data_IF_040427985497
#
_entry.id   IF_040427985497
#
_cell.length_a   1.000
_cell.length_b   1.000
_cell.length_c   1.000
_cell.angle_alpha   90.00
_cell.angle_beta   90.00
_cell.angle_gamma   90.00
#
_symmetry.space_group_name_H-M   'P 1'
#
loop_
_entity.id
_entity.type
_entity.pdbx_description
1 polymer ?
#
# COMPACT_ATOMS: atom_id res chain seq x y z
N UNK A 1 2.31 36.65 -11.12
CA UNK A 1 3.52 35.99 -9.88
C UNK A 1 4.38 35.22 -11.29
N UNK A 2 5.66 35.24 -10.79
CA UNK A 2 6.80 34.94 -11.85
C UNK A 2 6.70 33.27 -11.40
N UNK A 3 6.07 32.33 -12.25
CA UNK A 3 6.46 30.97 -12.82
C UNK A 3 7.74 30.18 -13.28
N UNK A 4 8.22 30.96 -13.32
CA UNK A 4 9.63 30.67 -13.83
C UNK A 4 10.58 31.04 -13.01
N UNK A 5 10.49 29.90 -11.52
CA UNK A 5 12.57 29.71 -11.51
C UNK A 5 12.79 28.40 -11.28
N UNK A 6 11.81 27.18 -11.85
CA UNK A 6 12.88 26.16 -12.41
C UNK A 6 11.66 25.41 -13.11
N UNK A 7 12.31 25.51 -14.22
CA UNK A 7 10.95 25.10 -15.24
C UNK A 7 11.39 23.28 -14.77
N UNK A 8 10.29 22.64 -14.82
CA UNK A 8 10.26 21.53 -14.11
C UNK A 8 10.29 20.54 -15.71
N UNK A 9 11.11 19.68 -15.92
CA UNK A 9 11.42 18.69 -16.83
C UNK A 9 10.58 17.62 -16.55
N UNK A 10 9.07 17.16 -16.78
CA UNK A 10 8.57 15.89 -16.59
C UNK A 10 8.71 15.06 -17.30
N UNK A 11 9.73 15.61 -18.35
CA UNK A 11 10.38 14.34 -19.09
C UNK A 11 11.40 12.58 -18.68
N UNK A 12 11.47 13.76 -17.21
CA UNK A 12 12.61 12.88 -16.03
C UNK A 12 11.60 12.02 -15.54
N UNK A 13 10.62 11.96 -15.30
CA UNK A 13 9.56 11.14 -14.86
C UNK A 13 8.47 10.03 -15.96
N UNK A 14 9.23 10.39 -17.05
CA UNK A 14 8.64 9.62 -18.03
C UNK A 14 8.89 8.14 -17.94
N UNK A 15 8.48 7.19 -17.87
CA UNK A 15 8.57 5.79 -18.44
C UNK A 15 8.09 5.42 -19.43
N UNK A 16 8.44 4.21 -20.22
CA UNK A 16 8.40 3.43 -21.11
C UNK A 16 6.94 3.63 -22.03
N UNK A 17 5.17 4.01 -20.98
CA UNK A 17 4.26 4.13 -21.47
C UNK A 17 4.24 5.32 -21.96
N UNK A 18 2.51 4.88 -21.89
CA UNK A 18 2.26 6.33 -22.69
C UNK A 18 1.23 7.22 -21.59
N UNK A 19 1.95 7.74 -20.48
CA UNK A 19 1.54 8.57 -19.24
C UNK A 19 1.41 9.46 -20.11
N UNK A 20 0.43 10.65 -19.55
CA UNK A 20 -0.16 11.77 -19.92
C UNK A 20 0.82 12.78 -19.34
N UNK A 21 0.94 13.91 -19.87
CA UNK A 21 1.83 15.59 -19.30
C UNK A 21 1.44 15.74 -18.13
N UNK A 22 -0.06 15.56 -17.99
CA UNK A 22 -0.41 16.41 -16.55
C UNK A 22 -0.35 14.84 -15.48
N UNK A 23 -0.28 14.04 -15.83
CA UNK A 23 0.57 12.74 -14.79
C UNK A 23 1.73 12.67 -14.36
N UNK A 24 2.23 13.00 -15.60
CA UNK A 24 3.85 13.47 -15.07
C UNK A 24 4.15 14.87 -14.12
N UNK A 25 3.21 15.78 -14.49
CA UNK A 25 3.38 17.06 -13.48
C UNK A 25 3.00 16.60 -12.14
N UNK A 26 2.11 15.94 -11.77
CA UNK A 26 1.77 15.66 -10.77
C UNK A 26 3.08 15.12 -9.72
N UNK A 27 3.87 14.34 -10.72
CA UNK A 27 4.87 13.55 -10.22
C UNK A 27 6.25 14.46 -9.63
N UNK A 28 6.59 15.69 -11.00
CA UNK A 28 7.27 16.77 -10.81
C UNK A 28 6.94 17.61 -9.92
N UNK A 29 5.61 17.94 -9.84
CA UNK A 29 5.38 19.10 -9.10
C UNK A 29 5.96 18.89 -6.87
N UNK A 30 5.35 17.35 -7.10
CA UNK A 30 5.75 16.50 -6.07
C UNK A 30 7.55 16.54 -5.90
N UNK A 31 8.19 16.39 -6.36
CA UNK A 31 9.39 16.24 -6.60
C UNK A 31 9.88 17.94 -5.93
N UNK A 32 9.48 18.50 -7.18
CA UNK A 32 9.85 19.96 -6.81
C UNK A 32 9.19 20.27 -5.65
N UNK A 33 8.32 20.04 -5.10
CA UNK A 33 7.81 20.57 -3.29
C UNK A 33 9.68 19.48 -2.34
N UNK A 34 9.51 18.79 -2.60
CA UNK A 34 10.50 17.52 -1.79
C UNK A 34 11.79 18.52 -2.07
N UNK A 35 12.12 19.11 -3.24
CA UNK A 35 13.80 19.83 -3.14
C UNK A 35 13.16 21.34 -2.57
N UNK A 36 12.32 22.15 -2.48
CA UNK A 36 12.04 23.23 -2.23
C UNK A 36 11.46 22.77 -0.32
N UNK A 37 11.34 21.96 -0.20
CA UNK A 37 10.69 21.86 1.53
C UNK A 37 9.18 22.62 1.52
N UNK A 38 8.72 21.91 0.99
CA UNK A 38 7.34 22.61 0.27
C UNK A 38 6.14 21.60 0.47
N UNK A 39 5.21 21.57 1.62
CA UNK A 39 3.98 21.10 1.79
C UNK A 39 3.32 20.67 0.31
N UNK A 40 2.91 18.83 0.53
CA UNK A 40 4.10 18.11 1.00
C UNK A 40 4.75 17.68 1.14
N UNK A 41 5.84 17.76 2.12
CA UNK A 41 7.17 17.07 2.47
C UNK A 41 7.22 16.29 3.12
N UNK A 42 8.09 15.01 3.52
CA UNK A 42 7.89 14.05 4.09
C UNK A 42 9.79 13.10 4.05
N UNK A 43 10.42 13.17 5.43
CA UNK A 43 11.25 12.41 5.24
C UNK A 43 11.72 11.09 4.82
N UNK A 44 12.57 11.15 4.44
CA UNK A 44 12.71 9.64 3.71
C UNK A 44 13.40 9.53 2.43
N UNK A 45 13.48 8.43 1.68
CA UNK A 45 14.24 8.23 0.16
C UNK A 45 12.80 7.82 -0.37
N UNK A 46 12.76 9.13 -1.33
CA UNK A 46 11.59 8.99 -2.61
C UNK A 46 11.99 8.43 -3.70
N UNK A 47 11.17 7.65 -4.20
CA UNK A 47 11.12 6.68 -5.28
C UNK A 47 10.14 6.79 -6.41
N UNK A 48 10.07 7.46 -7.38
CA UNK A 48 9.48 7.25 -8.32
C UNK A 48 9.49 6.28 -9.70
N UNK A 49 8.16 5.72 -9.84
CA UNK A 49 8.60 5.03 -10.86
C UNK A 49 8.98 5.49 -12.02
N UNK A 50 9.77 4.35 -12.83
CA UNK A 50 10.88 4.73 -13.72
C UNK A 50 10.64 3.72 -14.90
N UNK A 51 10.05 2.37 -14.83
CA UNK A 51 9.61 1.41 -15.62
C UNK A 51 8.73 0.88 -15.23
N UNK A 52 7.34 0.45 -16.60
CA UNK A 52 6.22 -0.29 -16.60
C UNK A 52 6.53 -1.47 -16.04
N UNK A 53 6.18 -1.95 -14.59
CA UNK A 53 6.01 -3.33 -14.32
C UNK A 53 4.27 -3.34 -13.45
N UNK A 54 3.64 -4.40 -13.45
CA UNK A 54 2.82 -4.25 -12.41
C UNK A 54 2.44 -3.80 -11.47
N UNK A 55 1.77 -3.26 -10.83
CA UNK A 55 1.76 -2.41 -9.64
C UNK A 55 2.82 -2.00 -9.18
N UNK A 56 2.80 -1.21 -9.58
CA UNK A 56 4.08 0.12 -8.76
C UNK A 56 3.40 1.39 -8.35
N UNK A 57 3.51 1.75 -6.93
CA UNK A 57 3.15 3.04 -7.05
C UNK A 57 3.53 4.20 -7.98
N UNK A 58 3.41 5.66 -8.43
CA UNK A 58 3.45 6.58 -8.88
C UNK A 58 4.95 6.94 -7.85
N UNK A 59 5.17 6.94 -6.46
CA UNK A 59 5.87 7.07 -5.55
C UNK A 59 5.55 6.57 -4.53
N UNK A 60 7.22 6.20 -4.25
CA UNK A 60 7.17 5.52 -3.14
C UNK A 60 8.15 6.64 -2.11
N UNK A 61 7.89 6.90 -0.94
CA UNK A 61 8.55 7.47 0.24
C UNK A 61 8.76 6.43 1.01
N UNK A 62 10.54 6.25 1.73
CA UNK A 62 10.71 5.14 2.06
C UNK A 62 10.88 6.05 3.79
N UNK A 63 10.12 5.96 5.00
CA UNK A 63 10.52 7.43 5.55
C UNK A 63 11.05 6.11 7.01
N UNK A 64 11.77 6.86 8.17
CA UNK A 64 12.05 6.01 9.35
C UNK A 64 10.80 5.93 10.11
N UNK A 65 9.61 6.37 9.81
CA UNK A 65 8.48 6.49 10.88
C UNK A 65 7.15 5.75 9.94
N UNK A 66 6.37 6.19 8.61
CA UNK A 66 5.61 5.99 7.63
C UNK A 66 6.25 5.62 6.72
N UNK A 67 6.07 4.93 6.03
CA UNK A 67 6.23 4.43 4.30
C UNK A 67 4.80 5.06 3.69
N UNK A 68 4.84 5.71 2.42
CA UNK A 68 4.22 6.00 1.68
C UNK A 68 3.96 5.58 0.28
N UNK A 69 2.72 5.26 -0.30
CA UNK A 69 2.47 4.84 -1.94
C UNK A 69 1.27 5.90 -2.11
N UNK A 70 2.07 6.68 -3.02
CA UNK A 70 1.59 7.71 -3.65
C UNK A 70 0.80 7.37 -4.95
N UNK A 71 -0.28 7.27 -5.46
CA UNK A 71 -0.96 7.33 -6.82
C UNK A 71 -1.41 8.10 -7.37
N UNK A 72 -1.51 9.26 -8.57
CA UNK A 72 -1.42 10.37 -9.36
C UNK A 72 -2.77 9.74 -10.32
N UNK A 73 -3.89 10.15 -10.28
CA UNK A 73 -5.21 9.14 -11.22
C UNK A 73 -5.01 10.71 -12.52
N UNK A 74 -5.26 10.14 -13.84
CA UNK A 74 -5.33 11.02 -14.69
C UNK A 74 -6.05 10.30 -16.07
N UNK A 75 -7.29 9.26 -16.05
CA UNK A 75 -7.87 9.11 -17.00
C UNK A 75 -7.53 7.94 -17.34
N UNK A 76 -6.37 7.16 -16.35
CA UNK A 76 -6.25 5.51 -16.87
C UNK A 76 -7.15 4.80 -15.58
N UNK A 77 -7.86 3.18 -15.50
CA UNK A 77 -8.41 2.58 -15.11
C UNK A 77 -7.45 2.18 -14.02
N UNK A 78 -7.68 2.26 -12.43
CA UNK A 78 -7.25 1.44 -11.52
C UNK A 78 -7.75 0.25 -10.56
N UNK A 79 -6.99 -0.74 -10.27
CA UNK A 79 -7.57 -1.68 -9.47
C UNK A 79 -7.76 -0.95 -7.87
N UNK A 80 -8.39 -0.20 -7.49
CA UNK A 80 -8.03 0.91 -6.35
C UNK A 80 -8.22 0.42 -5.23
N UNK A 81 -9.09 -1.22 -5.11
CA UNK A 81 -8.99 -2.20 -3.91
C UNK A 81 -7.59 -2.48 -3.73
N UNK A 82 -7.86 -3.75 -4.98
CA UNK A 82 -6.21 -4.71 -5.16
C UNK A 82 -4.93 -3.79 -4.49
N UNK A 83 -4.75 -2.36 -5.13
CA UNK A 83 -3.55 -1.44 -5.28
C UNK A 83 -3.05 -1.25 -3.70
N UNK A 84 -4.70 -0.68 -3.17
CA UNK A 84 -4.99 -0.08 -1.83
C UNK A 84 -4.58 -1.17 -0.77
N UNK A 85 -5.23 -2.80 -0.57
CA UNK A 85 -4.98 -4.01 0.10
C UNK A 85 -3.50 -4.14 0.07
N UNK A 86 -2.56 -4.28 -1.52
CA UNK A 86 -1.25 -4.45 -1.46
C UNK A 86 -0.40 -3.25 -0.75
N UNK A 87 -0.71 -2.08 -1.05
CA UNK A 87 0.17 -1.05 -0.09
C UNK A 87 0.22 -1.33 1.03
N UNK A 88 -0.72 -1.49 2.01
CA UNK A 88 -1.24 -2.09 3.59
C UNK A 88 -0.39 -3.20 3.38
N UNK A 89 -0.54 -4.25 2.64
CA UNK A 89 0.33 -5.94 3.07
C UNK A 89 2.01 -5.36 3.26
N UNK A 90 2.76 -4.37 2.39
CA UNK A 90 3.82 -4.33 2.38
C UNK A 90 4.27 -2.78 3.25
N UNK A 91 3.10 -2.80 4.46
CA UNK A 91 3.56 -1.49 5.20
C UNK A 91 3.59 -0.07 4.89
N UNK A 92 3.25 0.36 3.76
CA UNK A 92 3.17 1.52 3.04
C UNK A 92 1.53 2.16 3.49
N UNK A 93 1.39 3.50 3.71
CA UNK A 93 -0.10 4.33 3.90
C UNK A 93 0.00 4.35 2.18
N UNK A 94 -1.48 4.49 2.11
CA UNK A 94 -1.67 4.93 0.51
C UNK A 94 -2.52 6.09 0.35
N UNK A 95 -1.77 7.05 -0.29
CA UNK A 95 -2.41 8.16 -0.92
C UNK A 95 -2.81 8.21 -2.17
N UNK A 96 -4.57 7.96 -2.71
CA UNK A 96 -5.22 8.58 -3.88
C UNK A 96 -4.99 9.68 -4.19
N UNK A 97 -4.29 10.56 -4.56
CA UNK A 97 -4.25 11.98 -5.43
C UNK A 97 -5.44 12.06 -7.32
N UNK A 98 -5.92 12.62 -7.50
CA UNK A 98 -6.94 12.84 -8.25
C UNK A 98 -6.62 13.99 -9.17
N UNK A 99 -6.57 13.85 -10.80
CA UNK A 99 -6.69 15.31 -10.94
C UNK A 99 -8.23 16.15 -11.16
N UNK A 100 -7.88 17.23 -10.81
CA UNK A 100 -9.31 17.81 -9.77
C UNK A 100 -10.72 17.83 -11.25
N UNK A 101 -10.08 17.52 -12.56
CA UNK A 101 -10.84 17.30 -14.01
C UNK A 101 -11.37 15.85 -14.10
N UNK A 102 -11.22 15.38 -13.16
CA UNK A 102 -11.35 13.62 -12.91
C UNK A 102 -13.25 12.95 -11.70
N UNK A 103 -13.46 14.00 -11.95
CA UNK A 103 -14.47 13.60 -10.74
C UNK A 103 -15.40 12.27 -10.54
N UNK A 104 -15.11 11.89 -11.92
CA UNK A 104 -16.16 10.47 -12.26
C UNK A 104 -15.02 9.21 -11.60
N UNK A 105 -13.72 9.06 -11.71
CA UNK A 105 -12.92 8.41 -11.07
C UNK A 105 -12.55 8.64 -10.03
N UNK A 106 -12.91 9.81 -9.24
CA UNK A 106 -12.64 10.06 -7.83
C UNK A 106 -13.83 9.31 -6.93
N UNK A 107 -15.61 9.40 -7.53
CA UNK A 107 -16.37 9.04 -7.60
C UNK A 107 -16.09 7.00 -7.57
N UNK A 108 -15.82 6.84 -8.42
CA UNK A 108 -15.04 5.01 -9.04
C UNK A 108 -14.55 4.51 -7.43
N UNK A 109 -13.49 5.29 -7.34
CA UNK A 109 -12.57 4.91 -6.25
C UNK A 109 -13.18 5.10 -5.25
N UNK A 110 -14.14 6.06 -4.91
CA UNK A 110 -14.68 6.00 -3.63
C UNK A 110 -16.03 4.47 -3.65
N UNK A 111 -17.00 4.71 -4.50
CA UNK A 111 -17.60 3.34 -4.79
C UNK A 111 -16.17 2.04 -4.58
N UNK A 112 -15.56 1.42 -5.68
CA UNK A 112 -14.77 0.58 -4.76
C UNK A 112 -13.72 0.27 -3.64
N UNK A 113 -13.79 1.65 -2.71
CA UNK A 113 -13.15 1.32 -1.24
C UNK A 113 -14.36 1.44 -0.33
N UNK A 114 -15.48 1.79 -0.94
CA UNK A 114 -16.61 2.42 0.66
C UNK A 114 -16.96 1.58 1.60
N UNK A 115 -16.93 0.11 1.20
CA UNK A 115 -17.24 -0.96 2.05
C UNK A 115 -16.09 -1.43 3.15
N UNK A 116 -14.53 -1.12 2.58
CA UNK A 116 -13.93 -1.39 3.97
C UNK A 116 -13.56 -0.02 4.39
N UNK A 117 -13.76 0.76 3.82
CA UNK A 117 -13.32 2.47 4.48
C UNK A 117 -14.20 2.92 5.75
N UNK A 118 -13.76 2.94 6.52
CA UNK A 118 -14.21 3.71 8.27
C UNK A 118 -14.30 5.18 7.92
N UNK A 119 -15.54 5.85 8.64
CA UNK A 119 -15.54 7.21 8.42
C UNK A 119 -15.43 8.21 7.32
N UNK A 120 -15.42 9.29 7.70
CA UNK A 120 -15.26 10.54 6.48
C UNK A 120 -13.59 10.34 6.18
N UNK A 121 -13.69 10.62 4.81
CA UNK A 121 -12.30 10.47 4.11
C UNK A 121 -12.33 11.10 2.98
N UNK A 122 -11.20 12.05 2.98
CA UNK A 122 -10.96 13.01 1.49
C UNK A 122 -9.78 12.72 0.35
N UNK A 123 -10.04 12.18 -0.34
CA UNK A 123 -8.81 11.86 -1.55
C UNK A 123 -8.48 13.50 -1.84
N UNK A 124 -7.01 12.96 -2.11
CA UNK A 124 -5.89 14.19 -2.87
C UNK A 124 -6.62 14.49 -4.05
N UNK A 125 -5.85 15.35 -4.47
CA UNK A 125 -6.09 16.33 -5.07
C UNK A 125 -5.01 17.46 -6.62
N UNK A 126 -4.75 16.89 -7.36
CA UNK A 126 -3.66 18.10 -7.71
C UNK A 126 -4.50 18.74 -9.31
N UNK A 127 -3.92 19.73 -9.40
CA UNK A 127 -4.09 21.00 -10.35
C UNK A 127 -2.74 21.51 -11.06
N UNK A 128 -2.53 21.26 -12.03
CA UNK A 128 -1.97 22.17 -13.14
C UNK A 128 -1.39 23.53 -13.00
N UNK A 129 -2.96 23.95 -13.44
CA UNK A 129 -3.45 25.27 -14.09
C UNK A 129 -2.79 26.39 -12.58
N UNK A 130 -3.49 25.44 -11.71
CA UNK A 130 -3.42 26.31 -10.29
C UNK A 130 -2.09 26.20 -9.59
N UNK A 131 -0.93 25.08 -9.93
CA UNK A 131 -0.26 25.13 -9.26
C UNK A 131 -0.48 24.10 -7.79
N UNK A 132 -1.61 23.23 -7.74
CA UNK A 132 -1.99 22.67 -6.31
C UNK A 132 -1.60 21.38 -6.57
N UNK A 133 -1.42 20.32 -5.20
CA UNK A 133 -1.48 19.66 -5.12
C UNK A 133 -1.57 19.37 -3.29
N UNK A 134 -2.06 18.58 -2.72
CA UNK A 134 -2.65 17.89 -1.68
C UNK A 134 -2.83 16.28 -2.09
N UNK A 135 -2.65 15.66 -0.76
CA UNK A 135 -2.37 14.35 -0.66
C UNK A 135 -3.78 13.19 -0.25
N UNK A 136 -4.27 14.53 0.75
CA UNK A 136 -5.80 14.08 1.58
C UNK A 136 -5.35 13.36 2.55
N UNK A 137 -6.14 12.43 2.48
CA UNK A 137 -6.38 11.48 4.03
C UNK A 137 -5.67 10.41 3.61
N UNK A 138 -4.79 9.98 4.28
CA UNK A 138 -4.05 8.23 3.97
C UNK A 138 -5.05 7.46 4.04
N UNK A 139 -5.20 6.43 3.38
CA UNK A 139 -5.56 5.29 3.89
C UNK A 139 -5.00 4.48 4.84
N UNK A 140 -5.07 3.47 5.38
CA UNK A 140 -4.21 3.32 6.69
C UNK A 140 -4.96 1.79 7.46
N UNK A 141 -4.30 0.94 7.65
CA UNK A 141 -5.20 -0.25 9.09
C UNK A 141 -6.67 0.65 9.99
N UNK A 142 -5.95 2.01 10.23
CA UNK A 142 -7.39 2.80 11.41
C UNK A 142 -8.23 3.01 10.63
N UNK A 143 -8.30 3.04 9.31
CA UNK A 143 -9.27 3.48 8.59
C UNK A 143 -9.90 2.84 7.34
N UNK A 144 -9.21 1.85 7.41
CA UNK A 144 -9.73 0.33 6.37
C UNK A 144 -9.87 -0.71 6.92
N UNK A 145 -10.90 -1.60 6.58
CA UNK A 145 -11.17 -3.06 6.79
C UNK A 145 -10.49 -3.71 6.04
N UNK A 146 -9.53 -4.78 6.38
CA UNK A 146 -8.69 -5.61 5.43
C UNK A 146 -9.39 -6.59 5.88
N UNK A 147 -10.58 -7.24 6.15
CA UNK A 147 -10.81 -8.66 5.27
C UNK A 147 -10.05 -9.28 4.67
N UNK A 148 -10.06 -10.82 5.53
CA UNK A 148 -8.93 -11.37 4.63
C UNK A 148 -10.27 -12.01 3.82
N UNK A 149 -9.94 -12.74 2.53
CA UNK A 149 -11.30 -13.19 1.49
C UNK A 149 -10.58 -14.71 1.41
N UNK A 150 -9.97 -14.91 1.05
CA UNK A 150 -9.81 -16.24 0.87
C UNK A 150 -8.55 -16.45 1.80
N UNK A 151 -7.76 -18.09 1.53
CA UNK A 151 -6.59 -18.65 2.14
C UNK A 151 -5.59 -17.98 1.42
N UNK A 152 -5.43 -17.61 0.19
CA UNK A 152 -4.18 -17.08 -0.63
C UNK A 152 -4.05 -15.92 0.12
N UNK A 153 -4.66 -15.41 1.06
CA UNK A 153 -3.97 -13.91 1.86
C UNK A 153 -2.73 -14.78 2.96
N UNK A 154 -2.69 -15.74 2.53
CA UNK A 154 -1.57 -16.34 3.49
C UNK A 154 -0.60 -17.12 2.82
N UNK A 155 -0.40 -16.94 1.47
CA UNK A 155 0.54 -17.64 1.16
C UNK A 155 1.50 -17.01 0.64
N UNK A 156 2.87 -16.75 0.82
CA UNK A 156 3.63 -16.03 0.53
C UNK A 156 3.99 -15.29 -0.73
N UNK A 157 3.51 -16.14 -2.12
CA UNK A 157 3.73 -15.34 -3.15
C UNK A 157 2.52 -15.12 -3.50
N UNK A 158 1.57 -14.66 -3.37
CA UNK A 158 0.17 -14.04 -3.21
C UNK A 158 0.65 -12.34 -2.59
N UNK A 159 1.70 -12.33 -1.60
CA UNK A 159 1.90 -11.24 -0.69
C UNK A 159 2.52 -10.34 -1.51
N UNK A 160 3.47 -10.79 -2.90
CA UNK A 160 4.81 -10.32 -3.33
C UNK A 160 4.15 -10.09 -4.83
N UNK A 161 3.06 -8.94 -4.76
CA UNK A 161 2.98 -8.33 -5.65
C UNK A 161 4.10 -7.26 -6.61
N UNK A 162 5.47 -7.12 -6.27
CA UNK A 162 6.06 -6.05 -6.50
C UNK A 162 7.19 -6.50 -6.87
N UNK A 163 7.56 -7.58 -7.19
CA UNK A 163 9.03 -8.57 -7.06
C UNK A 163 9.60 -9.14 -5.71
N UNK A 164 9.85 -10.73 -6.28
CA UNK A 164 10.44 -11.14 -5.16
C UNK A 164 11.57 -11.13 -4.67
N UNK A 165 11.69 -10.61 -3.02
CA UNK A 165 12.17 -10.30 -2.20
C UNK A 165 11.81 -8.85 -1.74
N UNK A 166 11.20 -7.63 -2.49
CA UNK A 166 11.09 -6.03 -2.20
C UNK A 166 10.24 -6.04 -0.96
N UNK A 167 9.33 -6.48 -0.54
CA UNK A 167 8.46 -7.00 0.91
C UNK A 167 9.34 -6.97 1.69
N UNK A 168 10.15 -6.93 1.87
CA UNK A 168 10.88 -7.41 3.31
C UNK A 168 10.35 -8.48 4.44
N UNK A 169 9.67 -9.56 3.67
CA UNK A 169 9.25 -10.46 4.22
C UNK A 169 10.51 -10.74 5.26
N UNK A 170 10.57 -10.77 6.02
CA UNK A 170 11.37 -11.76 7.14
C UNK A 170 11.35 -13.39 7.27
N UNK A 171 12.55 -13.76 6.49
CA UNK A 171 12.63 -15.32 6.91
C UNK A 171 13.08 -15.83 8.16
N UNK A 172 11.89 -16.91 8.67
CA UNK A 172 12.00 -17.64 10.48
C UNK A 172 12.76 -18.83 9.86
N UNK A 173 13.85 -19.41 11.19
CA UNK A 173 14.32 -20.74 11.07
C UNK A 173 14.86 -20.74 9.73
N UNK A 174 15.26 -20.32 8.23
CA UNK A 174 15.47 -20.90 7.34
C UNK A 174 14.43 -21.03 6.12
N UNK A 175 13.16 -21.48 6.58
CA UNK A 175 11.85 -21.68 5.72
C UNK A 175 10.57 -21.37 6.23
N UNK A 176 10.00 -20.78 7.05
CA UNK A 176 9.43 -19.82 7.49
C UNK A 176 9.33 -18.44 6.94
N UNK A 177 7.92 -17.79 7.16
CA UNK A 177 7.67 -16.28 6.98
C UNK A 177 7.27 -15.75 7.84
N UNK A 178 7.07 -14.55 8.32
CA UNK A 178 6.43 -13.53 9.09
C UNK A 178 5.17 -12.97 7.93
N UNK A 179 3.91 -13.56 7.75
CA UNK A 179 3.21 -13.19 6.53
C UNK A 179 2.19 -11.78 7.14
N UNK A 180 2.54 -11.28 8.60
CA UNK A 180 1.99 -10.08 9.38
C UNK A 180 1.11 -10.25 10.48
N UNK A 181 0.10 -8.86 10.56
CA UNK A 181 -0.31 -8.90 12.14
C UNK A 181 -2.13 -9.27 11.67
N UNK A 182 -2.53 -9.94 12.32
CA UNK A 182 -3.60 -10.56 12.21
C UNK A 182 -4.72 -10.53 13.03
N UNK A 183 -5.89 -10.22 13.37
CA UNK A 183 -7.08 -10.49 14.50
C UNK A 183 -7.86 -11.68 13.96
N UNK A 184 -7.61 -12.71 14.57
CA UNK A 184 -8.39 -13.88 14.71
C UNK A 184 -9.61 -14.10 15.43
N UNK A 185 -10.54 -13.81 15.06
CA UNK A 185 -11.93 -13.63 15.57
C UNK A 185 -11.76 -13.41 17.23
N UNK A 186 -11.33 -12.65 17.14
CA UNK A 186 -10.65 -11.30 18.73
C UNK A 186 -9.50 -11.68 19.37
N UNK A 187 -8.69 -12.43 18.65
CA UNK A 187 -6.94 -12.82 18.91
C UNK A 187 -6.11 -12.02 18.05
N UNK A 188 -5.41 -10.82 18.83
CA UNK A 188 -4.21 -10.42 17.67
C UNK A 188 -3.01 -11.06 18.08
N UNK A 189 -2.74 -11.39 16.85
CA UNK A 189 -1.03 -12.11 17.00
C UNK A 189 -0.29 -11.88 15.04
N UNK A 190 0.86 -12.10 15.31
CA UNK A 190 1.80 -11.99 14.71
C UNK A 190 1.99 -13.64 14.01
N UNK A 191 1.63 -13.67 12.54
CA UNK A 191 1.42 -14.74 12.25
C UNK A 191 2.31 -15.60 11.20
N UNK A 192 2.68 -16.02 11.55
CA UNK A 192 4.19 -16.73 10.48
C UNK A 192 3.80 -18.19 9.95
N UNK A 193 4.18 -18.39 8.61
CA UNK A 193 3.93 -19.53 8.14
C UNK A 193 5.49 -20.48 7.96
N UNK A 194 5.12 -21.30 7.83
CA UNK A 194 6.10 -23.02 7.29
C UNK A 194 6.15 -23.06 5.67
N UNK A 195 6.51 -22.53 4.78
CA UNK A 195 7.08 -22.88 3.82
C UNK A 195 6.03 -22.18 3.06
N UNK A 196 5.94 -21.46 1.60
CA UNK A 196 5.63 -20.66 0.81
C UNK A 196 4.02 -20.70 0.69
N UNK A 197 3.34 -21.68 0.80
CA UNK A 197 1.84 -22.73 0.61
C UNK A 197 0.92 -22.56 1.46
N UNK A 198 1.80 -21.90 2.87
CA UNK A 198 1.36 -21.81 4.54
C UNK A 198 0.68 -23.63 4.85
N UNK A 199 1.54 -24.80 4.49
CA UNK A 199 1.41 -25.55 5.01
C UNK A 199 1.49 -25.84 6.29
N UNK A 200 1.74 -25.15 7.47
CA UNK A 200 1.82 -25.08 8.89
C UNK A 200 2.26 -23.50 9.53
N UNK A 201 0.82 -22.92 10.28
CA UNK A 201 0.72 -21.85 10.65
C UNK A 201 1.46 -21.70 12.52
N UNK A 202 2.02 -20.75 12.50
CA UNK A 202 2.46 -20.35 14.20
C UNK A 202 2.16 -18.81 14.40
N UNK A 203 1.30 -18.87 15.27
CA UNK A 203 0.47 -17.56 15.67
C UNK A 203 1.58 -17.18 16.83
N UNK A 204 2.04 -15.89 16.91
CA UNK A 204 3.25 -15.61 17.82
C UNK A 204 2.42 -14.11 18.27
N UNK A 205 2.73 -13.97 19.96
CA UNK A 205 1.85 -12.73 20.44
C UNK A 205 2.44 -11.02 19.71
N UNK A 206 1.59 -10.52 19.75
CA UNK A 206 2.54 -8.98 19.21
C UNK A 206 3.24 -8.58 20.13
N UNK A 207 4.79 -8.42 19.93
CA UNK A 207 5.85 -8.32 20.23
C UNK A 207 6.46 -9.19 20.89
N UNK A 208 6.20 -9.89 20.76
CA UNK A 208 7.43 -11.19 21.53
C UNK A 208 8.10 -11.82 19.91
N UNK A 209 9.00 -12.43 21.10
CA UNK A 209 9.99 -13.16 19.47
C UNK A 209 9.15 -14.94 19.82
N UNK A 210 9.67 -15.57 18.64
CA UNK A 210 8.89 -16.61 17.45
C UNK A 210 9.26 -17.83 18.64
N UNK A 211 10.96 -17.59 19.68
CA UNK A 211 11.81 -18.65 20.21
C UNK A 211 10.71 -19.61 20.71
N UNK A 212 10.93 -20.50 21.01
CA UNK A 212 9.73 -21.82 21.43
C UNK A 212 8.21 -22.01 21.19
N UNK A 213 8.20 -21.14 20.55
CA UNK A 213 6.36 -21.28 20.01
C UNK A 213 6.44 -22.21 19.20
N UNK A 214 5.50 -23.27 19.08
CA UNK A 214 4.96 -24.36 18.09
C UNK A 214 4.72 -23.94 16.86
N UNK A 215 4.73 -25.12 15.97
CA UNK A 215 4.15 -24.95 15.11
C UNK A 215 3.19 -25.90 14.92
N UNK A 216 2.12 -25.37 13.96
CA UNK A 216 0.82 -26.17 14.32
C UNK A 216 -0.23 -25.83 14.60
N UNK A 217 -0.23 -24.18 15.36
CA UNK A 217 -1.17 -23.75 15.67
C UNK A 217 -0.88 -22.16 15.57
N UNK A 218 -2.71 -21.63 15.22
CA UNK A 218 -3.91 -22.08 14.78
C UNK A 218 -3.72 -23.08 13.39
N UNK A 219 -4.33 -23.97 13.57
CA UNK A 219 -4.20 -25.08 12.14
C UNK A 219 -5.01 -24.77 10.85
N UNK A 220 -4.57 -24.93 9.84
CA UNK A 220 -4.98 -24.42 8.34
C UNK A 220 -6.17 -24.80 8.61
N UNK A 221 -7.20 -26.07 8.81
CA UNK A 221 -8.12 -25.83 9.17
C UNK A 221 -9.17 -25.09 10.23
N UNK A 222 -8.60 -24.73 10.81
CA UNK A 222 -9.08 -23.78 11.97
C UNK A 222 -8.67 -22.01 11.29
N UNK A 223 -7.78 -21.89 10.32
CA UNK A 223 -7.67 -20.83 10.01
C UNK A 223 -9.35 -20.66 8.71
N UNK A 224 -8.90 -21.52 8.01
CA UNK A 224 -9.93 -21.25 6.60
C UNK A 224 -11.69 -21.35 7.71
N UNK A 225 -11.82 -22.32 8.40
CA UNK A 225 -13.10 -21.81 9.10
C UNK A 225 -13.41 -20.30 9.88
N UNK A 226 -12.47 -19.60 9.94
CA UNK A 226 -12.84 -18.27 10.17
C UNK A 226 -12.28 -17.48 9.08
N UNK A 227 -11.84 -17.63 8.00
CA UNK A 227 -12.14 -16.54 6.95
C UNK A 227 -13.16 -17.07 6.19
N UNK A 228 -13.98 -18.63 5.95
CA UNK A 228 -15.19 -18.53 5.76
C UNK A 228 -16.11 -18.00 6.37
N UNK A 229 -16.08 -17.79 7.85
CA UNK A 229 -16.83 -17.10 8.85
C UNK A 229 -16.90 -15.35 8.91
N UNK A 230 -15.83 -15.27 8.51
CA UNK A 230 -15.60 -13.75 8.24
C UNK A 230 -14.85 -13.07 9.50
N UNK A 231 -14.48 -13.83 9.70
CA UNK A 231 -13.44 -13.67 11.18
C UNK A 231 -12.30 -13.07 11.45
N UNK A 232 -11.68 -13.27 9.87
CA UNK A 232 -9.83 -12.75 9.96
C UNK A 232 -10.13 -11.56 9.71
N UNK A 233 -9.38 -10.58 10.37
CA UNK A 233 -9.11 -9.09 9.58
C UNK A 233 -7.17 -9.02 9.22
N UNK A 234 -6.70 -8.78 8.88
CA UNK A 234 -5.28 -8.03 8.39
C UNK A 234 -5.60 -6.67 9.16
N UNK A 235 -4.73 -6.75 10.38
CA UNK A 235 -4.32 -5.65 11.29
C UNK A 235 -2.74 -4.75 10.99
N UNK A 236 -1.84 -5.68 10.48
CA UNK A 236 -0.54 -4.85 10.19
C UNK A 236 -0.22 -5.68 9.01
N UNK A 237 0.72 -5.12 8.57
CA UNK A 237 1.81 -5.15 7.71
C UNK A 237 2.46 -6.44 7.77
N UNK A 238 3.11 -7.05 6.38
CA UNK A 238 4.64 -8.47 6.84
C UNK A 238 5.72 -7.54 7.81
N UNK A 239 5.92 -8.09 8.23
CA UNK A 239 6.99 -8.18 9.17
C UNK A 239 8.21 -8.90 9.10
#
# INVERSE_FOLDING_TARGET
MNVDKYPLDINEYRTAGMESDRHLWAKAEFDRRRQHREDPEFDGEYRFEKKVADRVPDVHVLSPTVNRWIEFVDGSDQEYRAKTREALRLGFVIHWVFHINRGEQRAEARRALDEELRGPFTFGSFDEAGGMLDLGDPITYRNFDFAVESMDEFRVDEILGYRSGSAGIKTIDGVGFEIGVFDLGGYQCRLEVLGRDGELFRSVPVGEASEGTPWGFPSVDGIERLVEAGKVTRIGPVG
#
